data_IF_091813072496
#
_entry.id   IF_091813072496
#
_cell.length_a   1.000
_cell.length_b   1.000
_cell.length_c   1.000
_cell.angle_alpha   90.00
_cell.angle_beta   90.00
_cell.angle_gamma   90.00
#
_symmetry.space_group_name_H-M   'P 1'
#
loop_
_entity.id
_entity.type
_entity.pdbx_description
1 polymer ?
#
# COMPACT_ATOMS: atom_id res chain seq x y z
N UNK A 1 4.27 12.25 22.66
CA UNK A 1 3.33 12.37 21.17
C UNK A 1 2.20 13.16 21.67
N UNK A 2 1.92 14.11 20.59
CA UNK A 2 0.55 14.81 20.61
C UNK A 2 -0.33 13.89 19.44
N UNK A 3 -1.43 12.82 19.74
CA UNK A 3 -1.81 12.46 18.93
C UNK A 3 -3.97 12.53 19.37
N UNK A 4 -4.93 12.89 18.61
CA UNK A 4 -5.98 12.22 18.99
C UNK A 4 -6.53 11.77 18.15
N UNK A 5 -7.84 11.04 18.26
CA UNK A 5 -8.40 9.85 17.21
C UNK A 5 -9.63 10.87 16.99
N UNK A 6 -9.92 11.87 17.19
CA UNK A 6 -11.29 12.60 16.88
C UNK A 6 -12.51 11.84 16.76
N UNK A 7 -13.24 11.07 18.22
CA UNK A 7 -14.45 10.54 17.90
C UNK A 7 -15.06 10.90 19.28
N UNK A 8 -15.49 12.37 18.67
CA UNK A 8 -16.10 13.47 19.68
C UNK A 8 -17.56 12.71 19.48
N UNK A 9 -18.26 12.89 18.30
CA UNK A 9 -19.50 12.16 17.98
C UNK A 9 -19.82 11.21 18.69
N UNK A 10 -19.12 10.20 19.14
CA UNK A 10 -19.41 8.87 19.87
C UNK A 10 -19.20 9.46 21.58
N UNK A 11 -19.07 10.96 22.16
CA UNK A 11 -18.58 11.76 23.21
C UNK A 11 -17.38 10.81 23.71
N UNK A 12 -16.52 10.30 22.99
CA UNK A 12 -14.74 10.08 23.35
C UNK A 12 -13.87 11.39 23.35
N UNK A 13 -14.02 12.12 24.29
CA UNK A 13 -12.76 13.03 24.48
C UNK A 13 -11.78 12.68 23.82
N UNK A 14 -11.20 13.92 23.57
CA UNK A 14 -9.10 13.66 23.27
C UNK A 14 -8.57 13.35 24.64
N UNK A 15 -7.35 13.44 24.46
CA UNK A 15 -6.52 13.18 25.56
C UNK A 15 -6.65 14.28 26.70
N UNK A 16 -6.87 13.88 28.13
CA UNK A 16 -6.53 14.82 28.71
C UNK A 16 -5.89 15.46 29.89
N UNK A 17 -5.44 16.68 29.94
CA UNK A 17 -4.05 16.89 30.73
C UNK A 17 -3.95 16.23 31.94
N UNK A 18 -2.30 16.01 31.72
CA UNK A 18 -2.08 14.70 32.99
C UNK A 18 -2.52 13.54 32.54
N UNK A 19 -3.11 13.43 31.61
CA UNK A 19 -3.23 11.51 30.88
C UNK A 19 -2.07 10.85 30.49
N UNK A 20 -1.86 9.77 30.41
CA UNK A 20 -0.48 9.31 29.61
C UNK A 20 -1.59 8.90 28.08
N UNK A 21 -0.33 8.73 27.22
CA UNK A 21 -0.98 8.22 26.04
C UNK A 21 -1.57 6.34 25.80
N UNK A 22 -1.08 5.81 26.99
CA UNK A 22 -1.41 4.73 26.83
C UNK A 22 -2.88 5.16 27.67
N UNK A 23 -3.03 5.60 29.14
CA UNK A 23 -4.22 5.99 29.67
C UNK A 23 -5.42 5.96 28.97
N UNK A 24 -4.88 7.10 27.47
CA UNK A 24 -6.03 7.66 27.12
C UNK A 24 -6.66 6.63 25.97
N UNK A 25 -5.24 5.86 25.00
CA UNK A 25 -5.91 5.01 23.97
C UNK A 25 -6.64 4.06 25.23
N UNK A 26 -6.51 3.47 26.67
CA UNK A 26 -7.38 2.30 27.29
C UNK A 26 -8.56 2.81 27.07
N UNK A 27 -8.42 3.96 27.22
CA UNK A 27 -10.41 4.65 28.14
C UNK A 27 -10.67 5.03 26.57
N UNK A 28 -10.61 4.90 25.39
CA UNK A 28 -10.81 4.49 24.14
C UNK A 28 -11.25 3.72 23.52
N UNK A 29 -10.16 2.51 23.74
CA UNK A 29 -10.60 1.27 23.26
C UNK A 29 -11.30 0.72 24.17
N UNK A 30 -11.64 0.83 25.57
CA UNK A 30 -12.52 0.22 26.11
C UNK A 30 -14.39 0.90 26.21
N UNK A 31 -14.29 1.89 24.65
CA UNK A 31 -15.39 2.49 24.33
C UNK A 31 -16.46 0.73 23.91
N UNK A 32 -17.65 1.02 24.18
CA UNK A 32 -18.37 -0.23 23.17
C UNK A 32 -18.71 0.28 21.33
N UNK A 33 -18.01 1.39 20.97
CA UNK A 33 -17.93 1.20 19.73
C UNK A 33 -17.05 0.53 19.02
N UNK A 34 -15.81 -0.42 19.84
CA UNK A 34 -14.89 -1.58 19.61
C UNK A 34 -15.76 -2.90 19.42
N UNK A 35 -16.86 -2.87 20.23
CA UNK A 35 -17.51 -4.01 19.92
C UNK A 35 -18.20 -4.65 18.51
N UNK A 36 -17.32 -6.00 18.30
CA UNK A 36 -17.62 -6.89 17.19
C UNK A 36 -18.86 -6.56 16.29
N UNK A 37 -20.46 -6.28 17.59
CA UNK A 37 -21.44 -6.20 16.43
C UNK A 37 -21.68 -4.72 16.10
N UNK A 38 -20.76 -3.76 16.32
CA UNK A 38 -20.92 -2.37 16.41
C UNK A 38 -20.36 -1.85 14.77
N UNK A 39 -21.01 -0.91 13.51
CA UNK A 39 -20.59 -1.37 12.33
C UNK A 39 -20.47 0.41 11.95
N UNK A 40 -20.95 1.21 12.95
CA UNK A 40 -20.18 2.29 12.34
C UNK A 40 -19.09 3.12 12.89
N UNK A 41 -17.74 2.24 12.71
CA UNK A 41 -16.64 2.13 12.68
C UNK A 41 -15.61 1.51 11.96
N UNK A 42 -14.81 2.39 11.64
CA UNK A 42 -13.57 2.02 10.40
C UNK A 42 -13.03 0.35 10.33
N UNK A 43 -13.61 -0.12 11.62
CA UNK A 43 -13.03 -2.04 11.95
C UNK A 43 -14.44 -2.67 11.16
N UNK A 44 -15.36 -1.73 10.74
CA UNK A 44 -16.39 -2.66 9.49
C UNK A 44 -16.18 -2.47 8.79
N UNK A 45 -16.01 -1.19 8.25
CA UNK A 45 -15.77 -0.52 6.63
C UNK A 45 -14.39 -1.28 6.38
N UNK A 46 -13.39 -1.41 7.04
CA UNK A 46 -11.89 -2.43 6.87
C UNK A 46 -12.41 -3.63 6.18
N UNK A 47 -13.40 -4.28 6.52
CA UNK A 47 -14.00 -6.03 7.00
C UNK A 47 -14.39 -5.80 5.35
N UNK A 48 -13.68 -7.21 5.05
CA UNK A 48 -14.59 -7.05 3.51
C UNK A 48 -15.66 -8.14 2.94
N UNK A 49 -16.39 -8.06 4.19
CA UNK A 49 -18.00 -7.47 4.60
C UNK A 49 -18.62 -6.39 4.01
N UNK A 50 -17.84 -5.20 5.40
CA UNK A 50 -18.55 -4.01 5.49
C UNK A 50 -17.86 -3.46 3.58
N UNK A 51 -16.62 -3.40 3.55
CA UNK A 51 -16.23 -2.89 2.01
C UNK A 51 -17.27 -3.64 1.25
N UNK A 52 -17.54 -4.70 0.83
CA UNK A 52 -18.89 -5.02 -0.29
C UNK A 52 -19.77 -4.96 0.04
N UNK A 53 -20.42 -4.18 1.71
CA UNK A 53 -22.17 -3.62 1.76
C UNK A 53 -21.95 -2.50 1.76
N UNK A 54 -20.45 -1.50 1.96
CA UNK A 54 -20.24 -0.05 0.70
C UNK A 54 -20.75 0.21 -0.42
N UNK A 55 -19.62 -0.65 -1.30
CA UNK A 55 -19.95 -1.04 -1.97
C UNK A 55 -21.43 -1.07 -2.98
N UNK A 56 -22.07 -1.84 -2.32
CA UNK A 56 -23.70 -1.55 -2.96
C UNK A 56 -24.49 -0.21 -3.06
N UNK A 57 -23.68 0.91 -2.03
CA UNK A 57 -24.40 2.02 -2.58
C UNK A 57 -23.40 2.92 -3.17
N UNK A 58 -22.13 2.82 -2.75
CA UNK A 58 -20.95 3.98 -2.99
C UNK A 58 -20.49 3.49 -4.06
N UNK A 59 -20.75 4.39 -5.23
CA UNK A 59 -20.79 4.50 -6.71
C UNK A 59 -19.88 5.06 -7.41
N UNK A 60 -19.04 4.42 -8.20
CA UNK A 60 -17.93 4.86 -8.93
C UNK A 60 -19.24 5.65 -10.02
N UNK A 61 -19.08 7.14 -10.26
CA UNK A 61 -19.64 8.28 -10.84
C UNK A 61 -19.07 8.42 -12.28
N UNK A 62 -19.81 9.04 -13.57
CA UNK A 62 -19.74 8.73 -14.37
C UNK A 62 -18.44 10.22 -15.22
N UNK A 63 -18.74 11.00 -14.45
CA UNK A 63 -17.80 12.64 -14.72
C UNK A 63 -17.32 12.30 -13.26
N UNK A 64 -16.38 11.77 -12.54
CA UNK A 64 -15.36 11.56 -11.92
C UNK A 64 -13.97 10.64 -12.80
N UNK A 65 -12.59 11.19 -12.65
CA UNK A 65 -11.97 10.64 -12.84
C UNK A 65 -11.26 9.68 -11.78
N UNK A 66 -10.98 7.95 -11.95
CA UNK A 66 -10.42 7.35 -10.40
C UNK A 66 -9.11 6.85 -10.97
N UNK A 67 -8.17 6.65 -10.09
CA UNK A 67 -6.83 6.28 -10.20
C UNK A 67 -7.13 5.65 -8.88
N UNK A 68 -5.80 4.19 -8.85
CA UNK A 68 -5.52 3.45 -8.12
C UNK A 68 -4.14 3.27 -8.31
N UNK A 69 -3.67 3.21 -6.84
CA UNK A 69 -2.19 2.14 -6.98
C UNK A 69 -2.18 0.70 -6.17
N UNK A 70 -2.16 -0.10 -6.96
CA UNK A 70 -1.62 -1.16 -6.08
C UNK A 70 -0.22 -1.47 -5.22
N UNK A 71 0.21 -1.64 -4.30
CA UNK A 71 1.40 -2.12 -3.49
C UNK A 71 1.31 -3.72 -2.83
N UNK A 72 2.75 -4.42 -3.60
CA UNK A 72 2.90 -5.30 -3.06
C UNK A 72 4.23 -5.82 -2.79
N UNK A 73 4.05 -6.02 -1.32
CA UNK A 73 5.88 -5.96 -0.52
C UNK A 73 5.72 -7.64 -0.33
N UNK A 74 5.59 -8.39 -0.74
CA UNK A 74 5.33 -9.73 -0.33
C UNK A 74 5.92 -10.55 -1.80
N UNK A 75 6.29 -11.78 -1.69
CA UNK A 75 6.67 -12.66 -2.70
C UNK A 75 5.90 -14.20 -2.76
N UNK A 76 5.77 -14.90 -3.51
CA UNK A 76 5.23 -16.22 -3.45
C UNK A 76 5.97 -17.21 -2.88
N UNK A 77 5.37 -17.89 -2.06
CA UNK A 77 5.76 -19.33 -1.42
C UNK A 77 5.04 -20.31 -1.15
N UNK A 78 5.38 -21.43 -0.37
CA UNK A 78 4.55 -22.56 0.10
C UNK A 78 4.87 -22.94 1.59
N UNK A 79 3.64 -23.27 1.80
CA UNK A 79 3.80 -23.12 3.40
C UNK A 79 4.48 -25.06 3.84
N UNK A 80 3.94 -25.17 4.74
CA UNK A 80 4.80 -26.90 5.08
C UNK A 80 4.10 -27.84 4.47
N UNK A 81 3.00 -27.97 3.74
CA UNK A 81 1.98 -28.65 3.20
C UNK A 81 2.09 -28.29 1.59
N UNK A 82 2.95 -27.55 1.04
CA UNK A 82 2.95 -27.27 -0.29
C UNK A 82 2.19 -26.44 -0.62
N UNK A 83 1.14 -25.70 0.31
CA UNK A 83 0.30 -24.72 -0.75
C UNK A 83 0.41 -23.63 -0.51
N UNK A 84 0.04 -22.86 -1.41
CA UNK A 84 0.18 -21.26 -2.00
C UNK A 84 -0.17 -20.45 -0.27
N UNK A 85 1.14 -19.63 -0.22
CA UNK A 85 1.41 -18.90 0.85
C UNK A 85 1.90 -17.16 0.02
N UNK A 86 1.65 -16.24 0.40
CA UNK A 86 3.27 -14.58 0.56
C UNK A 86 3.40 -14.58 1.93
N UNK A 87 4.81 -14.18 1.59
CA UNK A 87 6.16 -14.27 2.52
C UNK A 87 5.99 -12.65 2.72
N UNK A 88 6.39 -11.90 3.26
CA UNK A 88 6.59 -10.55 3.43
C UNK A 88 8.13 -10.70 2.94
N UNK A 89 8.48 -9.74 1.83
CA UNK A 89 10.11 -9.08 1.56
C UNK A 89 10.63 -8.30 3.13
N UNK A 90 11.66 -9.24 4.18
CA UNK A 90 11.91 -8.75 4.98
C UNK A 90 12.82 -7.37 5.08
N UNK A 91 13.26 -6.98 3.85
CA UNK A 91 14.35 -5.39 3.84
C UNK A 91 13.00 -4.31 3.09
N UNK A 92 12.13 -4.65 2.65
CA UNK A 92 10.75 -3.75 1.86
C UNK A 92 9.94 -3.98 2.59
N UNK A 93 9.65 -4.27 3.87
CA UNK A 93 8.22 -4.80 4.70
C UNK A 93 8.68 -4.17 5.81
N UNK A 94 8.21 -2.80 6.40
CA UNK A 94 8.26 -2.53 7.79
C UNK A 94 8.71 -3.41 8.51
N UNK A 95 9.19 -3.22 10.12
CA UNK A 95 9.34 -4.55 11.07
C UNK A 95 8.05 -4.54 11.61
N UNK A 96 7.11 -3.62 11.99
CA UNK A 96 6.07 -4.17 12.47
C UNK A 96 5.17 -4.27 11.84
N UNK A 97 4.83 -4.25 10.33
CA UNK A 97 3.99 -5.07 9.45
C UNK A 97 4.53 -6.32 8.86
N UNK A 98 5.35 -6.57 9.22
CA UNK A 98 5.83 -8.46 9.01
C UNK A 98 4.90 -9.44 9.53
N UNK A 99 4.32 -9.10 10.53
CA UNK A 99 3.95 -10.23 11.25
C UNK A 99 2.14 -10.14 10.75
N UNK A 100 1.73 -8.84 9.88
CA UNK A 100 0.54 -8.46 9.41
C UNK A 100 0.58 -8.94 8.12
N UNK A 101 1.48 -8.54 7.46
CA UNK A 101 1.65 -9.60 6.29
C UNK A 101 1.86 -11.01 6.35
N UNK A 102 2.59 -11.72 7.33
CA UNK A 102 2.23 -12.92 7.23
C UNK A 102 1.37 -13.98 7.83
N UNK A 103 0.36 -12.58 8.40
CA UNK A 103 -1.21 -13.34 8.61
C UNK A 103 -1.91 -13.28 7.63
N UNK A 104 -1.92 -11.67 6.72
CA UNK A 104 -2.42 -11.56 5.47
C UNK A 104 -2.35 -12.69 4.28
N UNK A 105 -0.69 -13.15 4.28
CA UNK A 105 -0.51 -13.68 3.10
C UNK A 105 -0.28 -15.72 3.43
N UNK A 106 -0.82 -15.79 4.94
CA UNK A 106 -1.09 -17.04 5.10
C UNK A 106 -2.43 -17.73 4.63
N UNK A 107 -3.13 -18.58 5.22
CA UNK A 107 -3.92 -19.21 4.88
C UNK A 107 -5.51 -19.40 5.57
N UNK A 108 -5.36 -18.11 6.01
CA UNK A 108 -6.74 -17.75 6.53
C UNK A 108 -7.70 -17.18 6.09
N UNK A 109 -7.31 -16.02 4.77
CA UNK A 109 -8.40 -15.76 3.97
C UNK A 109 -8.77 -16.97 3.17
N UNK A 110 -7.82 -17.90 2.53
CA UNK A 110 -8.59 -18.80 2.15
C UNK A 110 -9.13 -20.06 2.67
N UNK A 111 -9.06 -20.80 3.87
CA UNK A 111 -9.53 -21.59 4.67
C UNK A 111 -10.59 -21.24 5.77
N UNK A 112 -10.48 -19.86 6.01
CA UNK A 112 -11.51 -19.08 7.19
C UNK A 112 -12.82 -18.72 6.49
N UNK A 113 -12.24 -18.01 5.45
CA UNK A 113 -13.19 -16.73 5.14
C UNK A 113 -13.74 -18.00 3.15
N UNK A 114 -13.24 -18.48 3.07
CA UNK A 114 -13.55 -19.08 1.69
C UNK A 114 -13.07 -18.09 0.34
N UNK A 115 -12.02 -17.20 0.54
CA UNK A 115 -11.77 -16.08 -0.62
C UNK A 115 -10.56 -16.99 -0.71
N UNK A 116 -10.37 -16.18 -2.24
CA UNK A 116 -9.58 -17.06 -3.44
C UNK A 116 -8.06 -17.07 -2.80
N UNK A 117 -7.12 -17.77 -3.29
CA UNK A 117 -5.57 -17.96 -2.80
C UNK A 117 -5.29 -16.40 -3.66
N UNK A 118 -5.59 -15.54 -4.40
CA UNK A 118 -5.43 -14.17 -4.59
C UNK A 118 -5.49 -13.46 -3.56
N UNK A 119 -6.18 -13.25 -2.89
CA UNK A 119 -6.17 -12.64 -1.36
C UNK A 119 -4.92 -12.56 -0.63
N UNK A 120 -3.80 -13.72 -1.15
CA UNK A 120 -2.53 -13.75 -0.16
C UNK A 120 -1.42 -12.40 0.07
N UNK A 121 -1.11 -12.07 -1.48
CA UNK A 121 -0.54 -10.78 -1.92
C UNK A 121 -0.52 -9.68 -1.21
N UNK A 122 -0.11 -9.04 -0.19
CA UNK A 122 0.10 -7.53 0.48
C UNK A 122 1.18 -7.08 0.37
N UNK A 123 0.75 -5.78 1.28
CA UNK A 123 1.68 -4.90 1.39
C UNK A 123 1.89 -4.45 2.69
N UNK A 124 1.61 -5.31 3.72
CA UNK A 124 1.55 -5.65 5.00
C UNK A 124 0.72 -5.18 5.95
N UNK A 125 -0.58 -4.41 5.04
CA UNK A 125 -1.70 -4.20 6.02
C UNK A 125 -3.01 -4.18 5.16
N UNK A 126 -2.81 -4.41 3.53
CA UNK A 126 -4.10 -4.83 2.73
C UNK A 126 -3.98 -4.98 1.74
N UNK A 127 -4.59 -6.22 1.36
CA UNK A 127 -4.42 -7.61 -0.01
C UNK A 127 -3.91 -7.02 -1.24
N UNK A 128 -3.49 -6.98 -2.04
CA UNK A 128 -3.02 -6.48 -3.24
C UNK A 128 -4.09 -6.57 -3.83
N UNK A 129 -5.39 -7.64 -4.30
CA UNK A 129 -6.45 -7.28 -4.83
C UNK A 129 -7.42 -6.86 -4.73
N UNK A 130 -7.51 -6.08 -3.29
CA UNK A 130 -8.30 -5.21 -2.93
C UNK A 130 -7.82 -3.56 -3.14
N UNK A 131 -7.46 -3.36 -4.08
CA UNK A 131 -6.55 -1.88 -4.45
C UNK A 131 -6.97 -1.30 -5.82
N UNK A 132 -6.95 -2.20 -6.24
CA UNK A 132 -7.47 -2.04 -7.72
C UNK A 132 -8.69 -1.25 -8.21
N UNK A 133 -9.48 -1.47 -7.70
CA UNK A 133 -10.68 -0.52 -7.41
C UNK A 133 -11.53 -0.85 -6.60
N UNK A 134 -12.94 -0.26 -6.50
CA UNK A 134 -13.85 -0.52 -5.47
C UNK A 134 -14.74 -2.36 -5.71
N UNK A 135 -14.43 -2.44 -6.46
CA UNK A 135 -14.57 -4.42 -7.14
C UNK A 135 -16.28 -4.47 -7.46
N UNK A 136 -16.57 -2.92 -7.51
CA UNK A 136 -18.37 -2.88 -8.70
C UNK A 136 -18.04 -2.10 -9.49
N UNK A 137 -17.28 -0.72 -9.92
CA UNK A 137 -17.11 -0.07 -11.05
C UNK A 137 -16.32 -0.81 -11.96
N UNK A 138 -16.33 -0.48 -13.08
CA UNK A 138 -15.49 -1.03 -14.49
C UNK A 138 -13.90 -0.01 -14.03
N UNK A 139 -13.33 -1.61 -14.61
CA UNK A 139 -11.55 -1.19 -14.57
C UNK A 139 -10.78 -0.71 -16.10
N UNK A 140 -10.11 0.05 -16.00
CA UNK A 140 -9.31 0.13 -17.07
C UNK A 140 -7.78 0.23 -16.93
N UNK A 141 -6.77 -0.36 -17.57
CA UNK A 141 -5.75 0.00 -17.27
C UNK A 141 -5.13 1.19 -18.05
N UNK A 142 -4.27 1.75 -16.88
CA UNK A 142 -3.95 3.42 -17.23
C UNK A 142 -2.68 3.26 -18.67
N UNK A 143 -3.19 3.60 -19.57
CA UNK A 143 -1.91 3.22 -20.15
C UNK A 143 -1.55 4.74 -20.92
N UNK A 144 -0.40 5.21 -20.95
CA UNK A 144 -0.20 6.84 -21.17
C UNK A 144 -1.55 7.65 -21.15
N UNK A 145 -1.81 9.32 -21.58
CA UNK A 145 -2.08 10.29 -21.71
C UNK A 145 -4.14 9.99 -22.06
N UNK A 146 -3.65 9.28 -23.07
CA UNK A 146 -5.10 9.10 -23.49
C UNK A 146 -5.82 7.57 -22.69
N UNK A 147 -5.65 7.61 -22.07
CA UNK A 147 -5.75 6.23 -20.97
C UNK A 147 -6.57 7.43 -19.56
N UNK A 148 -6.75 8.46 -19.60
CA UNK A 148 -7.38 8.75 -18.52
C UNK A 148 -8.61 8.56 -18.57
N UNK A 149 -9.81 8.00 -17.98
CA UNK A 149 -11.05 7.59 -18.13
C UNK A 149 -11.71 7.89 -17.17
N UNK A 150 -13.37 8.63 -17.46
CA UNK A 150 -14.26 8.71 -16.70
C UNK A 150 -15.30 7.95 -16.23
N UNK A 151 -15.44 7.99 -15.25
CA UNK A 151 -16.74 6.85 -15.01
C UNK A 151 -15.78 5.44 -14.63
N UNK A 152 -14.44 5.09 -14.50
CA UNK A 152 -14.16 4.26 -14.48
C UNK A 152 -12.85 4.46 -13.61
N UNK A 153 -12.59 3.11 -12.76
CA UNK A 153 -11.01 2.95 -12.30
C UNK A 153 -10.00 3.02 -13.33
N UNK A 154 -8.71 3.93 -13.46
CA UNK A 154 -8.01 4.05 -13.91
C UNK A 154 -6.53 3.25 -13.10
N UNK A 155 -6.43 1.61 -13.47
CA UNK A 155 -5.70 0.77 -12.54
C UNK A 155 -3.83 1.14 -13.07
N UNK A 156 -3.20 2.47 -12.05
CA UNK A 156 -1.61 2.28 -12.40
C UNK A 156 -1.03 1.02 -12.67
N UNK A 157 0.63 1.21 -13.12
CA UNK A 157 0.88 0.34 -13.09
C UNK A 157 1.11 -0.61 -11.40
N UNK A 158 1.32 -1.91 -11.06
CA UNK A 158 1.43 -2.19 -9.83
C UNK A 158 2.88 -1.82 -9.31
N UNK A 159 2.93 -1.12 -7.96
CA UNK A 159 4.04 -1.02 -7.03
C UNK A 159 4.85 -2.19 -6.72
N UNK A 160 5.55 -3.02 -7.18
CA UNK A 160 6.36 -3.75 -6.56
C UNK A 160 7.31 -3.37 -5.34
N UNK A 161 7.37 -4.47 -4.14
CA UNK A 161 8.42 -4.08 -3.37
C UNK A 161 8.13 -3.12 -2.38
N UNK A 162 6.99 -2.36 -2.19
CA UNK A 162 6.46 -1.36 -1.84
C UNK A 162 5.63 -1.96 -0.64
N UNK A 163 6.21 -1.43 0.67
CA UNK A 163 5.07 -1.88 1.28
C UNK A 163 3.95 -0.61 2.08
N UNK A 164 2.56 -0.72 2.87
CA UNK A 164 1.70 0.27 2.64
C UNK A 164 2.62 1.38 3.34
N UNK A 165 3.27 1.72 4.03
CA UNK A 165 3.51 2.91 4.74
C UNK A 165 4.62 3.82 3.38
N UNK A 166 4.99 2.52 2.74
CA UNK A 166 6.44 3.35 1.51
C UNK A 166 5.83 4.20 0.62
N UNK A 167 4.49 3.78 0.21
CA UNK A 167 3.95 4.94 -0.43
C UNK A 167 3.72 6.23 -0.23
N UNK A 168 3.57 6.69 0.88
CA UNK A 168 2.78 7.80 1.50
C UNK A 168 4.50 8.01 2.14
N UNK A 169 5.44 7.60 1.52
CA UNK A 169 7.36 8.24 1.83
C UNK A 169 7.86 7.63 3.19
N UNK A 170 6.88 6.97 3.80
CA UNK A 170 7.59 5.97 4.94
C UNK A 170 8.27 4.84 4.55
N UNK A 171 9.28 5.25 3.35
CA UNK A 171 10.56 4.19 2.85
C UNK A 171 11.84 4.33 3.68
N UNK A 172 12.12 2.98 3.35
CA UNK A 172 13.48 2.76 4.38
C UNK A 172 14.32 3.37 3.19
N UNK A 173 14.12 3.28 1.87
CA UNK A 173 15.65 3.56 0.64
C UNK A 173 15.00 4.34 -0.06
N UNK A 174 13.68 4.24 -0.38
CA UNK A 174 13.33 4.38 -1.80
C UNK A 174 12.99 6.09 -1.94
N UNK A 175 12.30 7.23 -2.70
CA UNK A 175 12.08 8.40 -2.88
C UNK A 175 10.22 8.17 -3.60
N UNK A 176 9.14 8.63 -3.04
CA UNK A 176 7.96 8.48 -4.09
C UNK A 176 7.63 10.08 -4.25
N UNK A 177 8.40 10.87 -3.88
CA UNK A 177 8.22 12.15 -4.24
C UNK A 177 7.33 12.56 -5.95
N UNK A 178 8.76 11.87 -6.84
CA UNK A 178 8.55 12.05 -8.41
C UNK A 178 7.29 11.12 -8.78
N UNK A 179 6.72 9.94 -7.91
CA UNK A 179 5.61 9.69 -8.10
C UNK A 179 4.26 10.52 -7.72
N UNK A 180 4.72 11.23 -6.83
CA UNK A 180 3.53 12.69 -6.35
C UNK A 180 3.70 13.43 -7.15
N UNK A 181 4.60 13.71 -7.98
CA UNK A 181 4.61 15.10 -8.61
C UNK A 181 4.48 14.74 -9.78
N UNK A 182 4.43 13.36 -10.58
CA UNK A 182 4.10 13.29 -11.85
C UNK A 182 2.73 12.94 -11.57
N UNK A 183 1.87 12.15 -10.70
CA UNK A 183 0.48 12.02 -10.40
C UNK A 183 0.04 13.40 -10.44
N UNK A 184 0.84 14.52 -9.57
CA UNK A 184 -0.04 15.94 -9.83
C UNK A 184 0.03 16.79 -11.15
N UNK A 185 0.96 16.08 -12.08
CA UNK A 185 0.99 17.07 -13.57
C UNK A 185 -0.01 16.39 -13.85
N UNK A 186 -0.11 15.12 -13.92
CA UNK A 186 -1.54 14.02 -14.63
C UNK A 186 -2.70 14.77 -14.17
N UNK A 187 -3.15 14.64 -13.07
CA UNK A 187 -4.54 15.72 -12.25
C UNK A 187 -4.45 17.16 -12.94
N UNK A 188 -3.43 17.93 -12.65
CA UNK A 188 -3.64 19.36 -13.45
C UNK A 188 -3.57 19.35 -14.74
N UNK A 189 -2.95 18.09 -15.91
CA UNK A 189 -3.53 17.94 -17.11
C UNK A 189 -5.17 17.48 -17.71
N UNK A 190 -6.02 17.28 -16.58
CA UNK A 190 -7.36 16.71 -17.04
C UNK A 190 -7.86 18.09 -17.67
N UNK A 191 -8.83 17.04 -18.73
CA UNK A 191 -9.89 18.33 -19.64
C UNK A 191 -10.44 18.60 -18.78
N UNK A 192 -11.19 20.32 -18.17
CA UNK A 192 -11.73 20.50 -17.31
C UNK A 192 -13.49 20.74 -17.98
N UNK A 193 -13.21 20.88 -19.59
CA UNK A 193 -14.60 21.16 -20.60
C UNK A 193 -14.45 21.39 -21.67
N UNK A 194 -12.62 20.84 -22.43
CA UNK A 194 -12.72 21.50 -23.68
C UNK A 194 -11.45 20.53 -24.18
N UNK A 195 -11.78 20.13 -25.31
CA UNK A 195 -10.47 19.22 -26.11
C UNK A 195 -9.46 20.36 -26.84
N UNK A 196 -9.02 20.96 -26.11
CA UNK A 196 -7.75 21.68 -27.28
C UNK A 196 -6.75 20.94 -26.60
N UNK A 197 -5.93 20.88 -28.33
CA UNK A 197 -4.26 20.34 -28.82
C UNK A 197 -3.64 20.68 -27.79
N UNK A 198 -3.85 22.00 -26.76
CA UNK A 198 -2.66 22.02 -25.98
C UNK A 198 -2.69 21.18 -24.72
N UNK A 199 -4.02 21.18 -24.25
CA UNK A 199 -4.21 20.17 -22.87
C UNK A 199 -3.94 18.48 -23.49
N UNK A 200 -3.83 18.64 -24.54
CA UNK A 200 -3.57 17.04 -25.27
C UNK A 200 -2.12 16.65 -24.47
N UNK A 201 -1.58 17.80 -25.19
CA UNK A 201 0.37 17.84 -25.44
C UNK A 201 0.36 17.85 -23.81
N UNK A 202 -0.03 18.39 -23.06
CA UNK A 202 0.21 18.65 -21.69
C UNK A 202 -0.03 17.11 -20.37
N UNK A 203 -1.10 16.72 -21.21
CA UNK A 203 -0.93 15.34 -20.81
C UNK A 203 -0.27 13.94 -21.24
N UNK A 204 0.09 14.23 -22.16
CA UNK A 204 0.82 13.54 -22.90
C UNK A 204 2.63 13.41 -21.84
N UNK A 205 3.06 15.00 -21.96
CA UNK A 205 4.07 15.16 -21.12
C UNK A 205 3.83 14.55 -19.65
N UNK A 206 2.69 14.93 -19.33
CA UNK A 206 2.49 14.03 -18.01
C UNK A 206 2.45 13.23 -17.25
N UNK A 207 1.99 12.24 -18.13
CA UNK A 207 2.07 10.62 -18.21
C UNK A 207 3.34 10.41 -18.33
N UNK A 208 4.04 10.75 -19.15
CA UNK A 208 5.59 10.46 -19.62
C UNK A 208 6.19 10.72 -18.30
N UNK A 209 6.00 12.09 -17.88
CA UNK A 209 6.34 12.16 -16.44
C UNK A 209 6.14 10.90 -15.16
N UNK A 210 5.05 10.67 -14.82
CA UNK A 210 4.30 9.67 -13.95
C UNK A 210 4.71 8.52 -14.13
N UNK A 211 4.85 7.93 -15.51
CA UNK A 211 5.53 6.76 -15.57
C UNK A 211 6.76 6.52 -15.81
N UNK A 212 7.98 7.76 -16.35
CA UNK A 212 8.92 7.57 -15.64
C UNK A 212 9.22 7.30 -14.36
N UNK A 213 8.64 8.38 -13.63
CA UNK A 213 8.88 8.12 -11.65
C UNK A 213 8.35 6.79 -10.95
N UNK A 214 7.00 6.06 -12.03
CA UNK A 214 7.65 4.74 -11.27
C UNK A 214 7.98 3.85 -12.08
N UNK A 215 8.53 3.79 -12.79
CA UNK A 215 10.00 3.09 -13.24
C UNK A 215 11.12 2.99 -12.80
N UNK A 216 11.32 4.38 -12.54
CA UNK A 216 12.35 4.90 -11.24
C UNK A 216 12.06 3.92 -10.12
N UNK A 217 10.82 4.42 -9.46
CA UNK A 217 10.25 4.49 -8.27
C UNK A 217 10.83 2.72 -7.75
N UNK A 218 10.09 1.57 -9.04
CA UNK A 218 10.55 0.55 -9.20
C UNK A 218 11.67 0.21 -9.33
N UNK A 219 12.30 0.53 -9.70
CA UNK A 219 14.04 0.03 -10.24
C UNK A 219 15.06 0.37 -8.58
N UNK A 220 14.07 1.35 -7.90
CA UNK A 220 14.63 1.77 -6.84
C UNK A 220 14.16 0.69 -5.46
N UNK A 221 13.15 0.57 -5.46
CA UNK A 221 12.68 -0.72 -4.63
C UNK A 221 12.77 -2.21 -4.91
N UNK A 222 13.39 -2.52 -6.23
CA UNK A 222 14.10 -3.47 -6.85
C UNK A 222 15.40 -3.59 -6.38
N UNK A 223 16.32 -2.79 -6.29
CA UNK A 223 17.91 -2.62 -6.00
C UNK A 223 18.15 -3.51 -4.28
N UNK A 224 17.30 -3.05 -3.85
CA UNK A 224 17.61 -3.80 -2.57
C UNK A 224 17.17 -5.59 -2.30
N UNK A 225 17.93 -6.57 -2.47
CA UNK A 225 17.48 -7.70 -2.11
C UNK A 225 18.85 -8.52 -1.45
N UNK A 226 19.79 -8.14 -0.63
CA UNK A 226 20.55 -8.15 -0.20
C UNK A 226 21.21 -7.43 1.25
N UNK A 227 22.09 -8.64 1.88
CA UNK A 227 22.34 -7.19 2.93
C UNK A 227 23.38 -6.50 2.65
N UNK A 228 24.03 -7.15 1.97
CA UNK A 228 25.61 -6.05 0.86
C UNK A 228 24.61 -4.91 0.49
N UNK A 229 23.25 -4.68 -0.28
CA UNK A 229 22.31 -3.90 -0.62
C UNK A 229 22.11 -2.95 -0.02
N UNK A 230 21.64 -3.59 1.07
CA UNK A 230 21.06 -2.37 2.25
C UNK A 230 22.34 -1.79 3.17
N UNK A 231 23.37 -2.25 2.94
CA UNK A 231 24.83 -1.79 3.77
C UNK A 231 25.66 -0.95 2.94
N UNK A 232 25.05 -1.09 1.94
CA UNK A 232 25.98 0.12 0.43
C UNK A 232 25.18 1.15 0.75
N UNK A 233 23.59 0.85 0.65
CA UNK A 233 22.47 2.04 1.25
C UNK A 233 22.73 2.80 2.30
N UNK A 234 22.68 2.26 3.51
CA UNK A 234 23.03 2.79 4.74
C UNK A 234 24.42 3.49 5.51
N UNK A 235 25.11 3.08 4.44
CA UNK A 235 26.20 4.19 4.10
C UNK A 235 26.16 6.20 3.95
N UNK A 236 25.16 6.12 3.63
CA UNK A 236 25.18 7.62 3.60
C UNK A 236 23.15 7.91 4.04
N UNK A 237 23.03 7.70 5.21
CA UNK A 237 21.44 8.00 5.79
C UNK A 237 20.93 9.20 5.68
N UNK A 238 19.97 9.88 5.04
CA UNK A 238 19.20 10.88 4.62
C UNK A 238 19.07 11.79 5.94
N UNK A 239 18.57 11.07 7.17
CA UNK A 239 18.25 11.76 8.54
C UNK A 239 18.51 10.33 9.66
N UNK A 240 18.20 10.66 10.50
CA UNK A 240 18.76 10.26 11.89
C UNK A 240 17.73 8.92 11.92
N UNK A 241 16.65 9.33 11.43
CA UNK A 241 15.74 8.26 11.56
C UNK A 241 16.27 7.21 10.30
N UNK A 242 16.66 7.28 9.55
CA UNK A 242 16.83 6.25 8.33
C UNK A 242 18.31 5.73 8.78
N UNK A 243 19.25 6.23 9.64
CA UNK A 243 20.14 5.58 10.59
C UNK A 243 19.89 4.83 11.33
N UNK A 244 18.67 4.98 12.69
CA UNK A 244 18.39 4.34 13.20
C UNK A 244 17.84 2.82 12.93
N UNK A 245 16.87 3.14 11.82
CA UNK A 245 16.26 1.97 11.38
C UNK A 245 17.53 1.15 10.41
N UNK A 246 18.20 2.18 10.03
CA UNK A 246 19.72 1.29 9.40
C UNK A 246 20.76 0.50 10.28
N UNK A 247 20.84 0.78 11.81
CA UNK A 247 20.76 -0.14 12.88
C UNK A 247 20.11 -1.12 13.23
N UNK A 248 19.02 -0.66 13.43
CA UNK A 248 18.11 -2.01 13.59
C UNK A 248 18.09 -3.27 12.50
N UNK A 249 17.78 -2.36 11.29
CA UNK A 249 17.47 -3.32 10.14
C UNK A 249 18.77 -4.77 9.57
N UNK A 250 20.35 -4.23 10.17
CA UNK A 250 21.10 -4.51 10.08
C UNK A 250 21.30 -5.49 11.00
N UNK A 251 21.33 -5.58 12.82
CA UNK A 251 21.38 -6.43 13.61
C UNK A 251 20.29 -7.31 13.96
N UNK A 252 19.17 -7.05 13.30
CA UNK A 252 18.03 -8.30 12.76
C UNK A 252 18.50 -9.12 11.79
N UNK A 253 19.43 -8.67 11.06
CA UNK A 253 19.92 -9.56 9.64
C UNK A 253 21.05 -10.68 10.16
N UNK A 254 20.34 -12.04 10.51
CA UNK A 254 21.81 -13.11 10.48
C UNK A 254 21.87 -12.96 8.99
N UNK A 255 23.59 -13.63 8.70
CA UNK A 255 23.98 -13.80 7.64
C UNK A 255 23.16 -14.85 6.76
N UNK A 256 22.26 -15.60 7.08
CA UNK A 256 21.70 -16.83 6.80
C UNK A 256 20.46 -16.64 6.16
N UNK A 257 19.66 -16.12 5.58
CA UNK A 257 18.36 -16.13 4.40
C UNK A 257 18.08 -15.49 3.90
N UNK A 258 18.82 -14.87 2.97
CA UNK A 258 18.59 -13.52 2.17
C UNK A 258 18.64 -14.31 0.69
N UNK A 259 18.99 -15.69 0.66
CA UNK A 259 18.40 -16.26 -1.38
C UNK A 259 17.49 -16.35 -1.08
N UNK A 260 16.90 -15.25 -1.76
CA UNK A 260 15.84 -15.05 -2.85
C UNK A 260 15.98 -16.45 -3.61
N UNK A 261 14.50 -17.40 -3.64
CA UNK A 261 14.41 -18.40 -4.55
C UNK A 261 14.52 -17.78 -5.88
N UNK A 262 15.61 -17.69 -6.72
CA UNK A 262 15.92 -17.13 -7.88
C UNK A 262 14.59 -18.53 -8.83
N UNK A 263 13.46 -17.83 -8.93
CA UNK A 263 12.79 -18.42 -9.96
C UNK A 263 13.90 -18.79 -11.49
N UNK A 264 14.37 -20.08 -11.29
CA UNK A 264 14.54 -20.71 -12.87
C UNK A 264 14.04 -20.25 -14.10
N UNK A 265 14.31 -19.56 -14.68
CA UNK A 265 14.17 -18.89 -15.76
C UNK A 265 14.39 -20.79 -16.91
N UNK A 266 13.02 -21.11 -17.23
CA UNK A 266 13.55 -22.38 -18.21
C UNK A 266 14.15 -22.19 -19.58
N UNK A 267 15.42 -22.64 -19.62
CA UNK A 267 16.04 -22.46 -20.91
C UNK A 267 15.28 -23.23 -21.88
N UNK A 268 14.76 -22.64 -23.42
CA UNK A 268 14.53 -23.29 -23.93
C UNK A 268 15.32 -24.87 -24.44
#
# INVERSE_FOLDING_TARGET
MFYDIKLDQWRISSKRAGETLQAYLDRVLSSSMFDPSFQDACLWSLSTRGAKEEATWVKTLSDVYYYSYTTVATFDARDYLFREIALPRLLTVMLFLQPLSVFLGGRYAPDSMNLSTKWQPNDGLVNSISMASDGVGSVTTFTDADASQLGTWNVMPQLKRLDHLGITGNTIHSQVLDLYEGHAALLASLPTTSIARRLQNDAIEAAVKLNTAILELSAATASIETKDDLEALCKSPKNAYAQNYCTEMLEYMPTRRLRGYQATVPRE
#
